data_IF_023578938843
#
_entry.id   IF_023578938843
#
_cell.length_a   1.000
_cell.length_b   1.000
_cell.length_c   1.000
_cell.angle_alpha   90.00
_cell.angle_beta   90.00
_cell.angle_gamma   90.00
#
_symmetry.space_group_name_H-M   'P 1'
#
loop_
_entity.id
_entity.type
_entity.pdbx_description
1 polymer ?
#
# COMPACT_ATOMS: atom_id res chain seq x y z
N UNK A 1 -40.78 23.50 -14.94
CA UNK A 1 -39.63 23.41 -14.48
C UNK A 1 -38.76 21.87 -14.12
N UNK A 2 -37.84 21.48 -14.79
CA UNK A 2 -37.46 20.13 -14.41
C UNK A 2 -35.47 20.40 -13.18
N UNK A 3 -36.00 19.84 -12.65
CA UNK A 3 -35.06 19.57 -11.17
C UNK A 3 -33.82 18.64 -11.71
N UNK A 4 -32.77 18.79 -11.94
CA UNK A 4 -31.60 18.29 -12.55
C UNK A 4 -31.59 18.30 -10.92
N UNK A 5 -31.22 16.46 -10.56
CA UNK A 5 -31.16 16.22 -9.58
C UNK A 5 -29.14 15.91 -9.49
N UNK A 6 -28.08 16.94 -8.72
CA UNK A 6 -27.01 16.72 -8.59
C UNK A 6 -26.59 15.30 -7.96
N UNK A 7 -26.17 14.53 -8.66
CA UNK A 7 -25.69 13.35 -8.03
C UNK A 7 -24.33 13.25 -8.03
N UNK A 8 -23.41 13.83 -6.81
CA UNK A 8 -22.31 13.89 -6.58
C UNK A 8 -21.35 12.56 -7.18
N UNK A 9 -20.41 12.84 -7.89
CA UNK A 9 -19.28 11.48 -7.94
C UNK A 9 -18.85 10.84 -6.90
N UNK A 10 -18.76 9.54 -6.74
CA UNK A 10 -18.39 8.89 -5.83
C UNK A 10 -17.03 9.32 -5.48
N UNK A 11 -16.48 9.51 -4.05
CA UNK A 11 -14.93 9.98 -4.21
C UNK A 11 -13.86 8.88 -4.56
N UNK A 12 -13.11 9.30 -4.90
CA UNK A 12 -12.50 8.08 -6.02
C UNK A 12 -11.29 7.75 -4.53
N UNK A 13 -10.71 6.42 -4.47
CA UNK A 13 -9.99 6.57 -3.48
C UNK A 13 -8.78 7.09 -3.42
N UNK A 14 -8.50 7.98 -2.72
CA UNK A 14 -6.79 8.73 -2.75
C UNK A 14 -5.38 7.55 -2.34
N UNK A 15 -4.94 8.30 -3.28
CA UNK A 15 -3.74 6.97 -2.92
C UNK A 15 -3.06 7.01 -2.14
N UNK A 16 -2.79 6.14 -0.84
CA UNK A 16 -1.74 6.80 0.76
C UNK A 16 0.01 6.66 0.19
N UNK A 17 0.17 5.63 -0.14
CA UNK A 17 1.95 5.51 -0.73
C UNK A 17 1.74 3.94 -1.58
N UNK A 18 2.88 3.53 -2.13
CA UNK A 18 3.03 2.53 -2.28
C UNK A 18 4.01 1.54 -2.04
N UNK A 19 3.56 0.29 -2.28
CA UNK A 19 4.22 -0.91 -1.80
C UNK A 19 5.91 -0.57 -2.21
N UNK A 20 7.12 -0.78 -1.24
CA UNK A 20 8.41 -0.67 -1.43
C UNK A 20 9.17 -2.06 -2.27
N UNK A 21 7.90 -3.05 -2.18
CA UNK A 21 8.53 -4.27 -2.72
C UNK A 21 8.14 -4.60 -4.22
N UNK A 22 6.84 -4.40 -4.49
CA UNK A 22 6.82 -4.45 -6.10
C UNK A 22 6.02 -2.98 -6.46
N UNK A 23 6.14 -1.95 -5.90
CA UNK A 23 5.29 -0.34 -6.51
C UNK A 23 4.42 -0.92 -6.75
N UNK A 24 3.27 -1.53 -6.26
CA UNK A 24 2.07 -0.93 -6.60
C UNK A 24 1.08 0.45 -5.66
N UNK A 25 0.43 0.54 -5.98
CA UNK A 25 -0.63 1.38 -4.91
C UNK A 25 -1.16 1.20 -4.09
N UNK A 26 -1.29 1.86 -3.06
CA UNK A 26 -2.01 1.61 -1.36
C UNK A 26 -2.74 2.86 -1.58
N UNK A 27 -4.01 2.45 -1.64
CA UNK A 27 -5.06 3.42 -1.66
C UNK A 27 -5.36 3.53 -0.09
N UNK A 28 -5.64 5.02 0.25
CA UNK A 28 -6.81 4.97 1.78
C UNK A 28 -8.02 4.21 1.87
N UNK A 29 -7.30 3.19 3.05
CA UNK A 29 -8.38 2.50 3.52
C UNK A 29 -7.71 0.83 3.35
N UNK A 30 -6.77 0.40 2.45
CA UNK A 30 -6.14 -0.40 1.95
C UNK A 30 -5.77 -1.51 3.35
N UNK A 31 -5.07 -2.34 3.19
CA UNK A 31 -4.31 -3.42 3.92
C UNK A 31 -3.32 -2.92 3.94
N UNK A 32 -2.46 -2.75 4.54
CA UNK A 32 -0.86 -2.00 4.11
C UNK A 32 0.12 -2.43 5.89
N UNK A 33 1.33 -2.96 5.60
CA UNK A 33 1.95 -2.79 6.74
C UNK A 33 2.97 -1.90 6.83
N UNK A 34 3.01 -0.82 7.72
CA UNK A 34 4.44 -0.04 7.77
C UNK A 34 5.84 -0.06 8.32
N UNK A 35 6.58 -0.44 7.81
CA UNK A 35 8.14 -0.81 8.31
C UNK A 35 8.85 0.23 8.35
N UNK A 36 10.14 0.72 9.14
CA UNK A 36 10.92 1.80 8.33
C UNK A 36 11.30 2.06 7.39
N UNK A 37 11.34 0.91 6.45
CA UNK A 37 12.20 1.05 4.97
C UNK A 37 10.67 1.68 4.49
N UNK A 38 9.16 1.70 4.98
CA UNK A 38 8.57 2.18 4.02
C UNK A 38 7.19 0.97 3.94
N UNK A 39 6.18 1.46 3.22
CA UNK A 39 5.22 0.44 3.50
C UNK A 39 5.43 -0.96 2.22
N UNK A 40 4.58 -1.92 3.16
CA UNK A 40 4.81 -3.30 2.26
C UNK A 40 3.05 -3.57 2.07
N UNK A 41 3.05 -3.94 0.89
CA UNK A 41 1.10 -4.52 0.68
C UNK A 41 1.27 -5.80 0.99
N UNK A 42 0.08 -6.44 1.44
CA UNK A 42 0.25 -8.00 2.61
C UNK A 42 0.93 -9.08 1.31
N UNK A 43 0.71 -8.88 0.13
CA UNK A 43 1.16 -9.76 -0.48
C UNK A 43 2.41 -10.19 -0.81
N UNK A 44 3.59 -8.86 -0.34
CA UNK A 44 4.65 -8.76 -0.44
C UNK A 44 5.28 -8.87 1.14
N UNK A 45 4.90 -9.07 1.46
CA UNK A 45 4.81 -9.28 3.18
C UNK A 45 5.55 -10.17 3.30
N UNK A 46 5.56 -11.56 3.12
CA UNK A 46 6.14 -12.56 3.11
C UNK A 46 7.38 -12.41 2.39
N UNK A 47 7.63 -12.46 1.26
CA UNK A 47 8.99 -12.18 0.64
C UNK A 47 10.03 -10.94 1.35
N UNK A 48 9.57 -9.49 1.84
CA UNK A 48 9.80 -8.99 2.64
C UNK A 48 10.53 -9.23 4.17
N UNK A 49 9.69 -10.53 4.39
CA UNK A 49 10.36 -10.92 5.80
C UNK A 49 11.46 -11.83 5.69
N UNK A 50 11.56 -13.00 4.85
CA UNK A 50 12.41 -13.62 4.00
C UNK A 50 13.37 -12.50 3.90
N UNK A 51 13.44 -11.44 3.12
CA UNK A 51 14.87 -10.79 2.55
C UNK A 51 15.39 -10.29 3.99
N UNK A 52 14.92 -9.15 5.16
CA UNK A 52 15.17 -8.85 5.97
C UNK A 52 15.98 -10.14 6.89
N UNK A 53 15.41 -11.61 7.37
CA UNK A 53 15.72 -12.30 7.63
C UNK A 53 17.40 -12.91 7.52
N UNK A 54 17.67 -12.97 5.75
CA UNK A 54 18.36 -13.05 5.24
C UNK A 54 19.76 -12.17 5.70
N UNK A 55 19.41 -10.46 5.36
CA UNK A 55 20.49 -9.48 5.84
C UNK A 55 20.86 -9.53 7.18
N UNK A 56 20.12 -10.22 8.31
CA UNK A 56 20.44 -10.50 9.39
C UNK A 56 21.71 -11.38 9.85
N UNK A 57 22.19 -12.12 8.82
CA UNK A 57 22.91 -13.79 9.04
C UNK A 57 24.36 -13.13 8.27
N UNK A 58 24.85 -12.57 7.81
CA UNK A 58 26.04 -11.88 6.84
C UNK A 58 26.48 -10.94 7.23
N UNK A 59 27.24 -10.66 8.35
CA UNK A 59 28.32 -10.19 8.64
C UNK A 59 29.12 -10.98 9.43
N UNK A 60 30.36 -10.94 9.02
CA UNK A 60 31.58 -11.93 9.73
C UNK A 60 32.10 -11.30 11.04
#
# INVERSE_FOLDING_TARGET
MKYIEYFPEPEQPEIFDECIECGCEIYEGDDYYDFEDGPVCEDCLIEYAYKKKKTAKGVA
#
